data_IF_722080954003
#
_entry.id   IF_722080954003
#
_cell.length_a   1.000
_cell.length_b   1.000
_cell.length_c   1.000
_cell.angle_alpha   90.00
_cell.angle_beta   90.00
_cell.angle_gamma   90.00
#
_symmetry.space_group_name_H-M   'P 1'
#
loop_
_entity.id
_entity.type
_entity.pdbx_description
1 polymer ?
#
# COMPACT_ATOMS: atom_id res chain seq x y z
N UNK A 1 -9.92 -8.44 13.75
CA UNK A 1 -9.15 -8.02 12.51
C UNK A 1 -7.89 -8.29 12.66
N UNK A 2 -7.30 -8.85 11.12
CA UNK A 2 -5.65 -8.65 10.98
C UNK A 2 -4.97 -7.53 9.98
N UNK A 3 -4.03 -7.43 10.00
CA UNK A 3 -3.64 -5.81 9.79
C UNK A 3 -2.19 -5.99 8.79
N UNK A 4 -2.25 -5.76 7.49
CA UNK A 4 -0.95 -5.76 6.67
C UNK A 4 0.31 -4.35 6.88
N UNK A 5 1.07 -4.22 7.30
CA UNK A 5 2.00 -4.13 7.72
C UNK A 5 2.47 -3.75 6.17
N UNK A 6 2.52 -2.59 5.28
CA UNK A 6 3.60 -2.35 3.72
C UNK A 6 4.25 -1.39 3.79
N UNK A 7 5.78 -1.91 3.27
CA UNK A 7 6.94 -0.79 3.42
C UNK A 7 7.21 -1.02 1.82
N UNK A 8 6.69 0.01 1.24
CA UNK A 8 7.31 0.17 -0.40
C UNK A 8 8.58 1.15 -0.14
N UNK A 9 9.95 0.52 -0.86
CA UNK A 9 11.14 0.51 -0.74
C UNK A 9 11.23 1.48 -1.98
N UNK A 10 10.98 2.85 -2.09
CA UNK A 10 11.85 3.75 -3.51
C UNK A 10 12.53 3.80 -4.05
N UNK A 11 12.73 3.65 -5.27
CA UNK A 11 13.78 4.08 -5.98
C UNK A 11 14.25 5.93 -5.26
N UNK A 12 15.56 6.02 -5.50
CA UNK A 12 16.16 7.13 -5.03
C UNK A 12 15.35 8.67 -5.63
N UNK A 13 14.37 9.11 -4.96
CA UNK A 13 13.86 10.20 -6.05
C UNK A 13 12.53 9.62 -6.13
N UNK A 14 11.61 9.23 -6.20
CA UNK A 14 10.57 8.34 -6.71
C UNK A 14 9.60 8.57 -5.27
N UNK A 15 9.59 8.80 -4.28
CA UNK A 15 8.88 9.11 -3.40
C UNK A 15 7.42 10.00 -3.43
N UNK A 16 7.69 10.98 -4.05
CA UNK A 16 7.16 12.15 -4.24
C UNK A 16 6.11 11.44 -5.53
N UNK A 17 6.46 10.95 -6.75
CA UNK A 17 5.81 10.15 -7.53
C UNK A 17 5.22 8.86 -7.23
N UNK A 18 5.40 8.34 -6.08
CA UNK A 18 3.98 7.36 -5.70
C UNK A 18 3.25 8.41 -4.37
N UNK A 19 3.74 9.04 -3.81
CA UNK A 19 2.64 9.61 -2.88
C UNK A 19 1.37 10.08 -4.30
N UNK A 20 1.75 10.82 -4.80
CA UNK A 20 1.10 11.46 -6.13
C UNK A 20 0.20 10.42 -6.46
N UNK A 21 0.90 9.06 -7.07
CA UNK A 21 -0.09 8.10 -7.08
C UNK A 21 -0.76 7.23 -6.20
N UNK A 22 -0.60 7.33 -5.10
CA UNK A 22 -1.24 6.84 -3.80
C UNK A 22 -2.63 7.95 -3.72
N UNK A 23 -2.44 9.11 -3.63
CA UNK A 23 -3.65 10.85 -3.77
C UNK A 23 -4.18 10.44 -4.70
N UNK A 24 -3.76 10.07 -5.56
CA UNK A 24 -4.69 10.45 -7.27
C UNK A 24 -5.43 9.36 -7.57
N UNK A 25 -4.93 8.21 -7.71
CA UNK A 25 -5.05 7.05 -8.37
C UNK A 25 -5.70 6.09 -7.37
N UNK A 26 -4.97 5.41 -6.51
CA UNK A 26 -4.32 4.52 -6.00
C UNK A 26 -5.90 4.38 -5.02
N UNK A 27 -6.06 5.48 -3.96
CA UNK A 27 -6.84 5.47 -2.80
C UNK A 27 -8.40 5.55 -3.47
N UNK A 28 -8.68 5.86 -4.59
CA UNK A 28 -9.65 6.09 -5.24
C UNK A 28 -10.12 4.52 -5.44
N UNK A 29 -9.33 4.54 -6.09
CA UNK A 29 -9.44 2.46 -6.86
C UNK A 29 -10.09 1.70 -4.82
N UNK A 30 -9.31 1.63 -4.57
CA UNK A 30 -9.15 0.85 -3.30
C UNK A 30 -10.76 1.16 -2.51
N UNK A 31 -10.60 2.35 -2.65
CA UNK A 31 -12.47 2.54 -2.06
C UNK A 31 -13.47 2.21 -3.02
N UNK A 32 -13.40 2.39 -4.30
CA UNK A 32 -14.35 0.89 -4.94
C UNK A 32 -13.99 0.06 -4.87
N UNK A 33 -12.89 -0.99 -4.24
CA UNK A 33 -12.70 -2.30 -3.91
C UNK A 33 -12.97 -2.68 -2.88
N UNK A 34 -13.52 -1.21 -1.79
CA UNK A 34 -14.09 -1.94 -0.10
C UNK A 34 -12.64 -1.81 0.54
N UNK A 35 -11.03 -1.55 0.08
CA UNK A 35 -9.80 -1.94 0.38
C UNK A 35 -9.04 -0.70 1.76
N UNK A 36 -9.27 -0.99 2.80
CA UNK A 36 -9.47 -0.35 4.07
C UNK A 36 -7.90 -0.38 4.43
N UNK A 37 -7.34 1.39 4.12
CA UNK A 37 -6.29 1.57 4.87
C UNK A 37 -6.16 2.35 6.17
N UNK A 38 -5.38 2.04 7.46
CA UNK A 38 -5.29 2.54 8.45
C UNK A 38 -4.82 3.81 8.61
N UNK A 39 -3.35 3.51 7.77
CA UNK A 39 -2.79 4.85 7.77
C UNK A 39 -1.45 4.49 6.44
N UNK A 40 -0.64 6.07 6.58
CA UNK A 40 0.15 6.10 5.44
C UNK A 40 0.87 7.01 6.70
N UNK A 41 2.50 6.50 6.47
CA UNK A 41 3.48 7.23 6.98
C UNK A 41 5.03 7.66 6.09
N UNK A 42 5.28 8.75 6.22
CA UNK A 42 6.96 8.87 5.51
C UNK A 42 7.76 8.58 6.63
N UNK A 43 9.10 8.40 6.38
CA UNK A 43 10.11 8.10 7.17
C UNK A 43 10.81 9.63 7.78
N UNK A 44 10.30 10.05 8.96
CA UNK A 44 10.98 11.18 9.81
C UNK A 44 12.58 10.84 9.58
N UNK A 45 12.97 9.99 10.67
CA UNK A 45 14.14 9.55 11.18
C UNK A 45 13.92 8.41 11.10
N UNK A 46 15.31 7.24 10.04
CA UNK A 46 15.02 6.11 10.56
C UNK A 46 16.15 5.67 8.96
N UNK A 47 16.51 4.22 9.07
CA UNK A 47 17.41 3.35 7.79
C UNK A 47 16.89 3.84 6.45
N UNK A 48 16.08 4.32 6.12
CA UNK A 48 15.76 5.10 4.37
C UNK A 48 14.53 6.10 4.55
N UNK A 49 14.94 7.56 3.98
CA UNK A 49 13.83 8.23 3.84
C UNK A 49 13.26 8.26 2.52
N UNK A 50 13.72 7.31 1.58
CA UNK A 50 12.94 6.80 0.67
C UNK A 50 11.61 6.17 0.66
N UNK A 51 11.06 5.18 1.94
CA UNK A 51 10.58 4.60 2.12
C UNK A 51 8.78 4.99 2.31
N UNK A 52 7.92 4.66 2.03
CA UNK A 52 6.79 4.74 2.84
C UNK A 52 6.17 3.30 3.62
N UNK A 53 5.58 3.79 4.33
CA UNK A 53 4.86 2.62 4.99
C UNK A 53 3.48 3.30 4.89
N UNK A 54 2.73 2.21 5.44
CA UNK A 54 1.23 2.24 5.67
C UNK A 54 0.69 0.94 5.96
N UNK A 55 -0.65 0.70 6.49
CA UNK A 55 -0.79 -0.10 7.01
C UNK A 55 -2.33 -0.48 6.48
N UNK A 56 -3.13 -1.74 6.10
CA UNK A 56 -4.35 -2.14 5.80
C UNK A 56 -5.09 -2.80 6.61
N UNK A 57 -6.72 -2.82 7.06
CA UNK A 57 -7.08 -3.72 7.83
C UNK A 57 -8.03 -4.84 6.69
N UNK A 58 -7.80 -5.84 7.42
CA UNK A 58 -8.63 -7.38 6.61
C UNK A 58 -9.39 -7.40 8.10
N UNK A 59 -10.79 -8.19 7.19
CA UNK A 59 -11.82 -9.09 8.04
C UNK A 59 -10.46 -10.63 8.58
N UNK A 60 -10.25 -11.17 7.25
CA UNK A 60 -9.42 -11.99 7.47
C UNK A 60 -8.69 -12.26 6.07
N UNK A 61 -7.54 -13.53 6.01
CA UNK A 61 -6.96 -13.71 4.60
C UNK A 61 -7.85 -13.57 3.54
N UNK A 62 -8.64 -14.23 3.82
CA UNK A 62 -9.79 -14.54 2.62
C UNK A 62 -9.99 -13.82 1.93
N UNK A 63 -10.90 -12.07 2.91
CA UNK A 63 -10.80 -11.16 2.22
C UNK A 63 -9.99 -10.55 1.73
N UNK A 64 -8.65 -10.44 2.25
CA UNK A 64 -7.67 -9.71 1.75
C UNK A 64 -7.15 -9.89 0.33
N UNK A 65 -7.31 -11.67 -0.07
CA UNK A 65 -6.80 -12.39 -1.39
C UNK A 65 -8.04 -12.15 -1.99
N UNK A 66 -9.52 -11.72 -1.75
CA UNK A 66 -10.62 -11.70 -2.39
C UNK A 66 -10.52 -10.09 -3.39
N UNK A 67 -10.54 -9.12 -1.76
CA UNK A 67 -10.43 -7.59 -2.25
C UNK A 67 -8.95 -7.31 -3.23
N UNK A 68 -7.85 -7.53 -2.60
CA UNK A 68 -6.21 -7.20 -3.33
C UNK A 68 -6.34 -7.71 -4.50
N UNK A 69 -6.94 -8.93 -4.61
CA UNK A 69 -6.66 -9.94 -5.82
C UNK A 69 -7.49 -9.01 -7.20
N UNK A 70 -8.73 -8.53 -6.65
CA UNK A 70 -9.37 -7.78 -7.57
C UNK A 70 -8.87 -6.63 -8.00
N UNK A 71 -8.10 -5.75 -6.92
CA UNK A 71 -7.91 -4.72 -6.95
C UNK A 71 -6.48 -4.63 -8.08
N UNK A 72 -5.61 -6.11 -8.07
CA UNK A 72 -4.32 -5.91 -8.62
C UNK A 72 -4.21 -6.30 -10.16
N UNK A 73 -5.66 -6.95 -10.82
CA UNK A 73 -6.18 -7.23 -11.74
C UNK A 73 -6.93 -6.49 -12.50
N UNK A 74 -7.33 -5.12 -11.60
CA UNK A 74 -8.29 -4.51 -12.61
C UNK A 74 -7.33 -3.86 -13.91
N UNK A 75 -8.30 -3.71 -14.93
CA UNK A 75 -7.65 -3.01 -15.74
C UNK A 75 -7.58 -1.90 -15.97
N UNK A 76 -8.24 -0.52 -14.97
CA UNK A 76 -7.97 0.72 -14.95
C UNK A 76 -6.50 0.77 -13.54
N UNK A 77 -6.47 0.23 -13.02
CA UNK A 77 -5.10 0.25 -11.99
C UNK A 77 -3.90 -0.24 -13.44
N UNK A 78 -4.11 -1.48 -13.97
CA UNK A 78 -3.10 -1.89 -14.79
C UNK A 78 -2.70 -0.79 -15.56
N UNK A 79 -3.04 0.06 -15.92
CA UNK A 79 -3.50 1.21 -17.01
C UNK A 79 -2.84 2.40 -16.16
N UNK A 80 -3.19 2.34 -15.35
CA UNK A 80 -2.67 3.52 -13.95
C UNK A 80 -0.94 3.22 -13.83
N UNK A 81 -1.10 1.80 -13.80
CA UNK A 81 -0.11 2.11 -13.04
C UNK A 81 1.16 1.67 -14.28
N UNK A 82 0.93 1.10 -15.23
CA UNK A 82 1.86 1.43 -16.17
C UNK A 82 2.15 3.09 -16.93
N UNK A 83 0.97 3.63 -16.58
CA UNK A 83 1.76 5.39 -17.31
C UNK A 83 2.68 5.55 -15.94
N UNK A 84 2.30 5.44 -14.89
CA UNK A 84 3.16 6.07 -13.85
C UNK A 84 4.40 5.48 -13.33
N UNK A 85 4.76 4.58 -14.38
CA UNK A 85 5.99 3.71 -14.20
C UNK A 85 6.84 4.08 -15.59
N UNK A 86 6.17 4.70 -16.65
CA UNK A 86 6.63 5.14 -17.99
C UNK A 86 7.96 5.76 -18.00
N UNK A 87 8.83 6.10 -16.56
CA UNK A 87 10.48 6.41 -16.79
C UNK A 87 11.19 5.47 -15.52
N UNK A 88 10.67 4.41 -15.21
CA UNK A 88 10.87 3.62 -14.43
C UNK A 88 10.31 3.08 -13.41
N UNK A 89 10.46 2.28 -12.52
CA UNK A 89 9.97 2.14 -11.13
C UNK A 89 9.57 2.66 -10.47
N UNK A 90 8.57 3.09 -9.77
CA UNK A 90 8.86 3.62 -8.63
C UNK A 90 9.37 3.08 -7.11
N UNK A 91 9.01 1.37 -7.63
CA UNK A 91 9.50 1.34 -5.92
C UNK A 91 10.80 -0.40 -6.32
N UNK A 92 11.97 -0.43 -5.46
CA UNK A 92 12.85 -1.32 -5.76
C UNK A 92 12.46 -2.83 -5.27
N UNK A 93 11.84 -2.60 -4.10
CA UNK A 93 11.13 -3.80 -3.61
C UNK A 93 9.90 -3.49 -2.56
N UNK A 94 9.16 -4.44 -2.34
CA UNK A 94 8.06 -4.00 -1.36
C UNK A 94 8.45 -5.37 -0.33
N UNK A 95 8.34 -4.55 1.26
CA UNK A 95 7.82 -5.69 1.95
C UNK A 95 6.53 -5.61 2.80
N UNK A 96 5.94 -6.69 3.20
CA UNK A 96 4.99 -7.12 4.06
C UNK A 96 4.78 -8.29 5.09
N UNK A 97 3.99 -7.18 5.61
CA UNK A 97 4.11 -8.40 7.14
C UNK A 97 2.50 -8.41 8.10
N UNK A 98 2.15 -9.58 7.50
CA UNK A 98 0.70 -9.54 8.37
C UNK A 98 0.51 -9.73 9.94
N UNK A 99 0.13 -8.77 10.73
CA UNK A 99 0.21 -8.81 12.07
C UNK A 99 -1.64 -8.83 12.76
N UNK A 100 -1.43 -10.05 13.83
CA UNK A 100 -2.73 -10.54 14.76
C UNK A 100 -2.50 -9.70 15.96
N UNK A 101 -3.64 -8.72 15.94
CA UNK A 101 -3.50 -7.84 17.12
C UNK A 101 -3.41 -8.73 18.37
N UNK A 102 -2.83 -8.20 19.67
CA UNK A 102 -2.35 -8.68 21.00
C UNK A 102 -4.14 -8.44 21.70
N UNK A 103 -4.41 -9.41 22.62
CA UNK A 103 -5.73 -9.40 23.44
C UNK A 103 -5.75 -7.85 24.37
N UNK A 104 -4.36 -7.43 24.35
CA UNK A 104 -4.21 -5.69 24.84
C UNK A 104 -4.72 -4.60 24.08
N UNK A 105 -4.54 -5.12 22.79
CA UNK A 105 -3.93 -3.81 22.02
C UNK A 105 -5.04 -3.20 21.84
N UNK A 106 -5.13 -1.86 21.57
CA UNK A 106 -6.54 -0.84 21.35
C UNK A 106 -6.84 -1.40 19.93
N UNK A 107 -5.84 -1.60 19.21
CA UNK A 107 -6.53 -1.79 17.56
C UNK A 107 -6.83 -3.77 17.30
N UNK A 108 -7.84 -3.75 17.32
CA UNK A 108 -8.45 -5.02 17.40
C UNK A 108 -9.14 -5.56 16.12
#
# INVERSE_FOLDING_TARGET
>A
MIYELRIYHCAPGRLPDLNKRFETITLKLWERFGIRPVGFWTVMIGESNHDLYYMLEWKDLAERESLFGAFATDPEWLKARAETEQNGPLTTSISNTMLSPTSYSKMQ
#
